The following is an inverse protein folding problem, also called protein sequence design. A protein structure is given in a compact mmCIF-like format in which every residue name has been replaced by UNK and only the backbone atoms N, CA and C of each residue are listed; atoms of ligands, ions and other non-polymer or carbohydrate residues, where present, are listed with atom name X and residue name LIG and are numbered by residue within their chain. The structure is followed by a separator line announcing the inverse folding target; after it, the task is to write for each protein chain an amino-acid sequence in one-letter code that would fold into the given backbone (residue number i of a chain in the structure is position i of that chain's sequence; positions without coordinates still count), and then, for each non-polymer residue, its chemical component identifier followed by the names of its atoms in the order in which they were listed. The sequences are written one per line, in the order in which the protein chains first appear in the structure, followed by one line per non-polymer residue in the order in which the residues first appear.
data_IF_453450179538
#
_entry.id   IF_453450179538
#
_cell.length_a   1.000
_cell.length_b   1.000
_cell.length_c   1.000
_cell.angle_alpha   90.00
_cell.angle_beta   90.00
_cell.angle_gamma   90.00
#
_symmetry.space_group_name_H-M   'P 1'
#
loop_
_entity.id
_entity.type
_entity.pdbx_description
1 polymer ?
#
# COMPACT_ATOMS: atom_id res chain seq x y z
N UNK A 1 19.66 10.33 -21.08
CA UNK A 1 21.62 10.62 -20.38
C UNK A 1 22.11 9.65 -21.14
N UNK A 2 22.27 8.79 -20.03
CA UNK A 2 23.00 7.22 -20.56
C UNK A 2 22.62 6.76 -21.61
N UNK A 3 21.21 6.32 -21.90
CA UNK A 3 21.46 5.49 -23.21
C UNK A 3 21.79 6.79 -24.37
N UNK A 4 21.74 8.00 -24.55
CA UNK A 4 22.38 9.09 -25.62
C UNK A 4 23.47 9.14 -25.42
N UNK A 5 24.19 8.57 -24.51
CA UNK A 5 25.71 8.75 -23.94
C UNK A 5 26.16 7.23 -24.97
N UNK A 6 25.34 6.60 -24.90
CA UNK A 6 26.12 5.33 -25.46
C UNK A 6 25.70 5.40 -26.90
N UNK A 7 24.80 6.08 -27.63
CA UNK A 7 24.42 5.97 -28.64
C UNK A 7 25.31 7.44 -29.14
N UNK A 8 26.29 7.70 -28.68
CA UNK A 8 26.98 9.11 -29.23
C UNK A 8 26.40 10.50 -29.00
N UNK A 9 25.41 10.41 -29.09
CA UNK A 9 24.21 11.90 -29.26
C UNK A 9 24.62 12.67 -28.09
N UNK A 10 25.16 11.91 -27.04
CA UNK A 10 25.69 13.27 -26.01
C UNK A 10 26.92 12.95 -25.53
N UNK A 11 27.88 13.72 -25.23
CA UNK A 11 29.17 13.54 -24.45
C UNK A 11 29.38 14.06 -23.34
N UNK A 12 28.50 14.85 -22.89
CA UNK A 12 28.55 15.22 -21.45
C UNK A 12 28.19 14.57 -20.38
N UNK A 13 29.21 14.28 -19.56
CA UNK A 13 29.51 12.96 -18.21
C UNK A 13 28.97 13.64 -17.23
N UNK A 14 28.49 14.91 -17.11
CA UNK A 14 28.30 15.81 -15.49
C UNK A 14 27.12 15.33 -14.86
N UNK A 15 26.09 14.04 -15.76
CA UNK A 15 25.02 13.62 -15.12
C UNK A 15 25.43 12.55 -14.35
N UNK A 16 26.59 11.82 -14.46
CA UNK A 16 27.25 11.05 -13.61
C UNK A 16 28.55 11.32 -11.83
N UNK A 17 28.48 12.37 -12.26
CA UNK A 17 29.33 13.48 -11.07
C UNK A 17 28.40 12.95 -9.65
N UNK A 18 28.94 12.73 -8.94
CA UNK A 18 28.10 12.30 -7.19
C UNK A 18 27.29 13.69 -6.98
N UNK A 19 27.62 14.78 -7.16
CA UNK A 19 27.14 16.34 -7.14
C UNK A 19 25.45 16.12 -7.93
N UNK A 20 25.15 15.27 -9.22
CA UNK A 20 24.10 15.13 -9.53
C UNK A 20 23.70 13.53 -8.95
N UNK A 21 23.39 13.73 -7.62
CA UNK A 21 22.42 12.41 -7.39
C UNK A 21 20.96 13.21 -6.59
N UNK A 22 19.95 12.79 -6.95
CA UNK A 22 18.81 12.93 -6.25
C UNK A 22 18.86 12.85 -4.62
N UNK A 23 18.74 13.57 -3.68
CA UNK A 23 18.43 13.37 -2.43
C UNK A 23 17.20 13.00 -2.12
N UNK A 24 17.10 11.58 -1.60
CA UNK A 24 15.98 11.13 -1.19
C UNK A 24 15.62 11.10 0.22
N UNK A 25 14.72 11.26 0.65
CA UNK A 25 13.74 11.73 1.88
C UNK A 25 13.30 10.61 2.12
N UNK A 26 13.13 10.15 3.15
CA UNK A 26 12.08 9.14 3.64
C UNK A 26 10.46 10.44 3.85
N UNK A 27 9.19 9.91 2.69
CA UNK A 27 8.46 10.64 3.31
C UNK A 27 7.65 9.99 4.84
N UNK A 28 7.22 11.02 5.32
CA UNK A 28 6.27 10.60 7.00
C UNK A 28 4.76 9.64 6.14
N UNK A 29 4.68 8.30 6.47
CA UNK A 29 3.84 8.10 5.06
C UNK A 29 2.57 6.99 6.55
N UNK A 30 1.56 6.63 6.52
CA UNK A 30 0.85 5.80 7.18
C UNK A 30 0.50 4.63 6.63
N UNK A 31 -0.01 3.57 7.62
CA UNK A 31 -0.49 2.55 7.35
C UNK A 31 -1.99 2.84 8.33
N UNK A 32 -2.75 1.47 8.02
CA UNK A 32 -4.20 1.75 8.23
C UNK A 32 -4.32 -0.09 9.26
N UNK A 33 -4.12 0.33 10.61
CA UNK A 33 -4.57 -0.46 11.70
C UNK A 33 -5.84 -2.13 11.15
N UNK A 34 -5.69 -2.99 11.85
CA UNK A 34 -6.74 -3.73 11.39
C UNK A 34 -8.51 -3.40 12.07
N UNK A 35 -8.43 -2.45 13.13
CA UNK A 35 -9.35 -2.04 13.75
C UNK A 35 -10.17 -0.83 12.41
N UNK A 36 -8.83 -0.23 12.32
CA UNK A 36 -9.88 1.04 11.20
C UNK A 36 -9.82 0.50 9.82
N UNK A 37 -9.59 -0.38 9.34
CA UNK A 37 -9.79 -1.56 8.04
C UNK A 37 -10.97 -2.00 8.08
N UNK A 38 -11.31 -2.38 9.21
CA UNK A 38 -12.62 -2.56 9.82
C UNK A 38 -14.05 -1.40 9.74
N UNK A 39 -13.15 -0.36 10.25
CA UNK A 39 -14.50 0.62 9.78
C UNK A 39 -14.76 1.13 8.21
N UNK A 40 -13.70 0.89 7.46
CA UNK A 40 -14.01 1.11 6.04
C UNK A 40 -14.89 -0.27 5.71
N UNK A 41 -15.06 -0.98 6.22
CA UNK A 41 -15.53 -2.72 5.88
C UNK A 41 -17.00 -1.89 6.54
N UNK A 42 -17.18 -1.99 7.38
CA UNK A 42 -18.49 -1.31 8.12
C UNK A 42 -19.19 0.06 7.80
N UNK A 43 -18.38 1.00 7.05
CA UNK A 43 -19.14 2.37 6.47
C UNK A 43 -20.03 1.98 5.42
N UNK A 44 -21.30 2.55 5.65
CA UNK A 44 -22.66 2.36 4.90
C UNK A 44 -22.33 3.13 3.88
N UNK A 45 -22.38 3.13 2.49
CA UNK A 45 -21.57 3.90 1.28
C UNK A 45 -23.03 3.50 -0.07
N UNK A 46 -24.22 3.06 0.71
CA UNK A 46 -25.11 2.67 -0.53
C UNK A 46 -25.89 3.96 -1.41
N UNK A 47 -25.86 5.42 -0.42
CA UNK A 47 -26.09 6.13 -1.44
C UNK A 47 -24.66 7.00 -2.10
N UNK A 48 -23.60 6.61 -2.02
CA UNK A 48 -22.50 6.66 -3.00
C UNK A 48 -21.57 6.07 -3.78
N UNK A 49 -22.51 5.24 -4.75
CA UNK A 49 -21.63 3.92 -5.63
C UNK A 49 -19.89 4.55 -5.84
N UNK A 50 -19.60 5.72 -6.17
CA UNK A 50 -18.31 5.57 -6.79
C UNK A 50 -17.43 6.09 -4.89
N UNK A 51 -17.59 6.11 -3.89
CA UNK A 51 -16.89 6.05 -2.85
C UNK A 51 -16.98 4.25 -2.69
N UNK A 52 -18.53 3.71 -1.99
CA UNK A 52 -18.45 2.31 -2.22
C UNK A 52 -17.67 1.31 -3.22
N UNK A 53 -17.65 1.98 -4.71
CA UNK A 53 -16.65 1.50 -5.05
C UNK A 53 -14.89 1.54 -4.60
N UNK A 54 -14.92 2.80 -4.53
CA UNK A 54 -13.49 2.82 -3.66
C UNK A 54 -13.08 2.23 -2.97
N UNK A 55 -13.94 2.36 -1.84
CA UNK A 55 -13.69 1.42 -0.98
C UNK A 55 -13.45 0.04 -0.83
N UNK A 56 -14.45 -0.53 -1.78
CA UNK A 56 -13.68 -1.95 -2.27
C UNK A 56 -12.67 -2.59 -2.63
N UNK A 57 -12.33 -1.44 -3.78
CA UNK A 57 -10.86 -1.91 -4.36
C UNK A 57 -9.53 -1.39 -3.55
N UNK A 58 -9.89 0.04 -2.53
CA UNK A 58 -9.07 -0.47 -1.83
C UNK A 58 -8.21 -1.64 -0.77
N UNK A 59 -9.73 -1.87 0.09
CA UNK A 59 -9.57 -3.31 0.83
C UNK A 59 -9.12 -4.17 0.32
N UNK A 60 -9.24 -4.57 -1.32
CA UNK A 60 -8.74 -5.40 -1.72
C UNK A 60 -6.90 -4.82 -1.87
N UNK A 61 -6.71 -3.89 -2.40
CA UNK A 61 -5.20 -3.57 -1.83
C UNK A 61 -4.51 -3.96 -0.27
N UNK A 62 -5.48 -3.67 0.54
CA UNK A 62 -5.13 -3.81 1.81
C UNK A 62 -4.92 -4.92 2.37
N UNK A 63 -5.86 -6.36 1.39
CA UNK A 63 -5.83 -7.46 2.02
C UNK A 63 -5.14 -8.04 0.84
N UNK A 64 -4.44 -7.78 -0.15
CA UNK A 64 -3.53 -8.60 -1.00
C UNK A 64 -2.01 -7.82 -1.24
N UNK A 65 -2.10 -7.12 -0.97
CA UNK A 65 -0.87 -6.20 -0.42
C UNK A 65 -0.21 -5.99 -2.15
N UNK A 66 -0.93 -5.81 -3.08
CA UNK A 66 -0.98 -5.46 -4.02
C UNK A 66 -0.73 -3.74 -4.43
N UNK A 67 -0.02 -3.74 -5.75
CA UNK A 67 0.19 -1.97 -5.66
C UNK A 67 -0.94 -2.07 -7.25
N UNK A 68 -1.46 -0.30 -6.57
CA UNK A 68 -2.55 0.10 -7.25
C UNK A 68 -2.65 -0.55 -9.17
N UNK A 69 -1.82 -0.38 -9.64
CA UNK A 69 -1.46 -1.04 -10.71
C UNK A 69 -1.85 -2.67 -10.73
N UNK A 70 -1.43 -2.99 -10.13
CA UNK A 70 -1.42 -4.52 -10.14
C UNK A 70 -3.17 -5.30 -9.72
N UNK A 71 -3.75 -5.01 -8.78
CA UNK A 71 -4.98 -5.00 -8.31
C UNK A 71 -5.99 -4.33 -8.71
N UNK A 72 -5.99 -3.17 -9.76
CA UNK A 72 -6.78 -3.22 -10.65
C UNK A 72 -6.58 -3.42 -12.17
N UNK A 73 -6.04 -4.76 -12.44
CA UNK A 73 -6.11 -5.59 -13.55
C UNK A 73 -6.48 -6.61 -13.06
N UNK A 74 -6.84 -7.43 -11.66
CA UNK A 74 -7.45 -8.66 -11.60
C UNK A 74 -8.17 -8.92 -12.18
N UNK A 75 -8.28 -10.08 -12.81
CA UNK A 75 -9.37 -10.53 -13.69
C UNK A 75 -9.74 -11.87 -12.90
N UNK A 76 -11.22 -12.44 -13.44
CA UNK A 76 -11.75 -13.45 -12.83
C UNK A 76 -10.43 -14.81 -12.92
N UNK A 77 -9.89 -14.87 -14.02
CA UNK A 77 -9.03 -15.93 -14.49
C UNK A 77 -7.72 -16.52 -13.42
N UNK A 78 -7.41 -15.30 -12.75
CA UNK A 78 -6.49 -15.21 -12.17
C UNK A 78 -7.00 -15.42 -10.67
N UNK A 79 -8.31 -15.97 -10.62
CA UNK A 79 -8.70 -16.58 -8.74
C UNK A 79 -8.96 -17.74 -9.31
N UNK A 80 -8.88 -18.56 -8.17
CA UNK A 80 -9.12 -20.14 -8.75
C UNK A 80 -10.91 -20.27 -8.49
N UNK A 81 -11.30 -21.68 -8.59
CA UNK A 81 -11.99 -22.11 -8.66
C UNK A 81 -13.26 -22.19 -7.26
N UNK A 82 -12.83 -21.93 -6.24
CA UNK A 82 -12.76 -22.21 -4.99
C UNK A 82 -12.62 -20.88 -4.20
N UNK A 83 -12.72 -19.37 -5.34
CA UNK A 83 -12.08 -18.46 -4.50
C UNK A 83 -11.45 -18.11 -3.44
N UNK A 84 -10.43 -19.03 -2.92
CA UNK A 84 -9.62 -19.06 -1.63
C UNK A 84 -8.22 -18.07 -2.02
N UNK A 85 -7.89 -18.24 -3.51
CA UNK A 85 -6.47 -17.94 -3.70
C UNK A 85 -6.32 -17.09 -5.15
N UNK A 86 -5.46 -16.46 -5.08
CA UNK A 86 -5.56 -15.25 -6.01
C UNK A 86 -3.96 -15.59 -6.88
N UNK A 87 -3.61 -15.64 -8.31
CA UNK A 87 -2.33 -16.12 -8.54
C UNK A 87 -2.48 -14.90 -9.78
N UNK A 88 -1.08 -13.77 -9.39
CA UNK A 88 -1.07 -12.85 -10.47
C UNK A 88 0.64 -12.67 -10.70
N UNK A 89 0.59 -12.16 -11.82
CA UNK A 89 1.65 -11.61 -12.57
C UNK A 89 2.02 -9.78 -12.28
N UNK A 90 2.67 -9.80 -11.19
CA UNK A 90 3.09 -7.90 -10.75
C UNK A 90 4.11 -7.67 -12.19
N UNK A 91 3.37 -6.47 -12.68
CA UNK A 91 3.70 -5.57 -13.14
C UNK A 91 5.01 -5.08 -13.59
N UNK A 92 4.98 -4.54 -12.18
CA UNK A 92 6.76 -3.93 -11.82
C UNK A 92 7.92 -4.62 -12.05
N UNK A 93 7.79 -5.91 -11.42
CA UNK A 93 8.49 -6.63 -11.15
C UNK A 93 8.81 -8.04 -12.08
N UNK A 94 7.52 -8.16 -12.82
CA UNK A 94 7.39 -9.92 -13.73
C UNK A 94 7.44 -10.73 -12.92
N UNK A 95 7.57 -10.75 -11.25
CA UNK A 95 7.20 -11.97 -10.59
C UNK A 95 5.95 -12.22 -10.31
N UNK A 96 5.72 -13.69 -10.20
CA UNK A 96 4.16 -14.65 -10.01
C UNK A 96 4.34 -14.36 -8.47
N UNK A 97 3.24 -14.27 -8.57
CA UNK A 97 2.62 -13.67 -6.64
C UNK A 97 1.26 -14.75 -6.68
N UNK A 98 1.56 -15.88 -5.84
CA UNK A 98 0.54 -16.43 -4.86
C UNK A 98 -0.30 -16.15 -3.37
N UNK A 99 -1.58 -15.85 -3.84
CA UNK A 99 -1.91 -14.83 -2.52
C UNK A 99 -3.07 -15.73 -1.80
N UNK A 100 -3.16 -15.61 -0.96
CA UNK A 100 -4.67 -16.25 0.05
C UNK A 100 -5.27 -15.12 0.26
N UNK A 101 -6.76 -15.31 -0.08
CA UNK A 101 -8.09 -14.33 -0.46
C UNK A 101 -7.97 -14.17 1.21
N UNK A 102 -8.02 -12.60 1.68
CA UNK A 102 -8.93 -12.84 2.32
C UNK A 102 -10.74 -12.81 2.61
N UNK A 103 -11.32 -13.05 3.92
CA UNK A 103 -13.08 -13.13 3.57
C UNK A 103 -13.48 -11.70 3.09
N UNK A 104 -12.66 -10.91 3.74
CA UNK A 104 -13.34 -9.71 2.85
C UNK A 104 -13.28 -9.47 1.36
N UNK A 105 -12.49 -10.00 1.14
CA UNK A 105 -12.12 -9.90 -0.55
C UNK A 105 -13.09 -11.09 -1.63
N UNK A 106 -13.42 -11.68 -0.79
CA UNK A 106 -13.81 -13.09 -0.97
C UNK A 106 -15.38 -12.18 -1.20
N UNK A 107 -16.17 -11.46 -0.53
CA UNK A 107 -17.07 -10.95 -0.15
C UNK A 107 -17.28 -9.69 -1.28
N UNK A 108 -16.38 -9.00 -1.73
CA UNK A 108 -16.35 -7.90 -2.57
C UNK A 108 -16.14 -8.66 -3.91
N UNK A 109 -15.52 -9.74 -4.37
CA UNK A 109 -15.32 -10.61 -5.07
C UNK A 109 -17.01 -11.18 -5.54
N UNK A 110 -17.49 -11.28 -4.78
CA UNK A 110 -18.91 -12.04 -4.72
C UNK A 110 -19.88 -11.03 -5.29
N UNK A 111 -19.65 -9.82 -4.20
CA UNK A 111 -20.49 -8.68 -4.85
C UNK A 111 -20.74 -8.12 -6.31
N UNK A 112 -19.43 -8.55 -7.12
CA UNK A 112 -19.19 -7.98 -8.14
C UNK A 112 -19.04 -8.95 -8.88
N UNK A 113 -19.75 -10.47 -8.98
CA UNK A 113 -19.49 -11.63 -9.58
C UNK A 113 -17.91 -12.15 -10.41
N UNK A 114 -16.94 -11.68 -9.11
CA UNK A 114 -15.67 -11.87 -9.94
C UNK A 114 -15.35 -10.91 -11.14
N UNK A 115 -16.21 -9.91 -11.22
CA UNK A 115 -15.26 -8.81 -12.22
C UNK A 115 -15.63 -7.53 -12.02
N UNK A 116 -14.31 -7.07 -11.08
CA UNK A 116 -14.09 -6.19 -10.22
C UNK A 116 -14.41 -4.71 -11.44
N UNK A 117 -14.86 -3.77 -10.77
CA UNK A 117 -15.39 -2.06 -11.31
C UNK A 117 -13.95 -1.92 -11.98
N UNK A 118 -14.27 -1.27 -12.77
CA UNK A 118 -12.73 -0.45 -13.62
C UNK A 118 -12.48 0.90 -12.66
N UNK A 119 -11.20 0.55 -12.36
CA UNK A 119 -10.54 1.77 -11.32
C UNK A 119 -10.76 3.12 -11.91
N UNK A 120 -10.72 4.36 -11.11
CA UNK A 120 -10.83 5.63 -11.64
C UNK A 120 -9.05 5.59 -11.77
N UNK A 121 -8.52 6.77 -12.19
CA UNK A 121 -6.83 7.03 -12.30
C UNK A 121 -6.78 7.20 -10.83
N UNK A 122 -5.47 7.12 -10.65
CA UNK A 122 -4.71 6.84 -9.22
C UNK A 122 -5.06 8.02 -8.23
N UNK A 123 -4.87 9.02 -8.80
CA UNK A 123 -5.27 10.71 -8.71
C UNK A 123 -6.73 11.25 -7.92
N UNK A 124 -7.73 10.45 -8.95
CA UNK A 124 -9.22 10.02 -8.78
C UNK A 124 -9.59 9.12 -7.28
N UNK A 125 -8.58 8.36 -7.71
CA UNK A 125 -9.09 6.94 -6.32
C UNK A 125 -8.20 7.54 -5.28
N UNK A 126 -7.07 8.62 -5.19
CA UNK A 126 -6.30 9.04 -4.26
C UNK A 126 -7.43 10.35 -3.27
N UNK A 127 -8.20 10.80 -4.25
CA UNK A 127 -9.13 11.91 -3.84
C UNK A 127 -10.32 11.38 -3.08
N UNK A 128 -10.94 10.45 -3.75
CA UNK A 128 -12.18 9.57 -2.76
C UNK A 128 -12.00 8.84 -1.78
N UNK A 129 -10.55 8.08 -1.79
CA UNK A 129 -10.12 7.56 -0.72
C UNK A 129 -10.25 8.03 0.53
N UNK A 130 -9.46 9.50 0.45
CA UNK A 130 -9.29 10.67 1.66
C UNK A 130 -11.00 10.79 1.63
N UNK A 131 -11.92 11.06 1.19
CA UNK A 131 -13.33 10.96 1.85
C UNK A 131 -13.74 9.96 2.38
N UNK A 132 -13.73 8.62 1.90
CA UNK A 132 -13.84 7.59 2.63
C UNK A 132 -13.44 7.32 4.05
N UNK A 133 -12.25 7.99 3.87
CA UNK A 133 -11.90 7.62 5.41
C UNK A 133 -11.89 8.56 6.36
N UNK A 134 -12.09 9.83 5.77
CA UNK A 134 -12.68 11.01 6.54
C UNK A 134 -14.14 10.39 7.22
N UNK A 135 -14.92 10.26 6.16
CA UNK A 135 -16.37 9.50 6.35
C UNK A 135 -16.45 7.63 7.37
N UNK A 136 -15.11 7.45 7.25
CA UNK A 136 -14.74 6.34 8.60
C UNK A 136 -14.67 6.68 9.42
N UNK A 137 -14.17 7.74 10.12
CA UNK A 137 -13.86 8.66 11.35
C UNK A 137 -12.26 8.54 11.22
N UNK A 138 -11.39 8.27 10.36
CA UNK A 138 -9.79 8.11 10.97
C UNK A 138 -9.29 9.67 10.68
N UNK A 139 -9.59 10.05 12.23
CA UNK A 139 -9.01 11.88 12.09
C UNK A 139 -7.67 11.94 13.18
N UNK A 140 -7.32 10.76 13.85
CA UNK A 140 -5.91 10.63 14.01
C UNK A 140 -4.93 11.94 13.76
N UNK A 141 -4.29 12.54 14.52
CA UNK A 141 -3.63 13.77 14.00
C UNK A 141 -2.10 12.89 13.84
N UNK A 142 -1.52 13.07 12.84
CA UNK A 142 -0.39 12.93 12.51
C UNK A 142 0.71 14.09 12.22
N UNK A 143 2.57 14.08 12.58
CA UNK A 143 3.08 15.00 12.54
C UNK A 143 3.29 14.34 10.84
N UNK A 144 3.84 15.78 10.06
CA UNK A 144 4.65 15.38 8.72
C UNK A 144 5.56 16.19 8.65
N UNK A 145 6.82 15.67 7.81
CA UNK A 145 7.50 16.84 7.54
C UNK A 145 8.02 16.78 6.77
N UNK A 146 8.22 17.84 5.58
CA UNK A 146 8.42 18.10 4.07
C UNK A 146 9.75 19.07 4.05
N UNK A 147 10.26 18.60 3.36
CA UNK A 147 11.33 19.41 2.86
C UNK A 147 10.97 20.12 1.69
N UNK A 148 10.84 21.53 1.32
CA UNK A 148 10.47 21.97 0.37
C UNK A 148 11.79 23.19 0.41
N UNK A 149 12.67 23.59 -0.74
CA UNK A 149 13.84 24.51 -1.31
C UNK A 149 14.52 24.25 -0.17
N UNK A 150 15.26 23.00 0.38
CA UNK A 150 16.31 23.19 1.49
C UNK A 150 15.58 23.24 3.02
N UNK A 151 13.95 23.73 2.97
CA UNK A 151 13.83 23.89 4.73
C UNK A 151 13.30 22.75 5.30
N UNK A 152 12.81 22.55 5.98
CA UNK A 152 12.55 21.60 6.66
C UNK A 152 10.89 22.05 7.50
N UNK A 153 9.57 21.51 6.59
CA UNK A 153 8.28 22.28 7.06
C UNK A 153 8.11 20.92 7.69
N UNK A 154 7.03 21.02 9.19
CA UNK A 154 6.44 20.29 10.26
C UNK A 154 5.04 20.82 9.72
N UNK A 155 4.06 20.40 9.66
CA UNK A 155 2.49 20.15 9.83
C UNK A 155 2.08 18.91 10.33
N UNK A 156 0.51 19.36 10.98
CA UNK A 156 0.21 18.03 11.63
C UNK A 156 -1.13 18.29 11.09
N UNK A 157 -1.52 16.73 10.70
CA UNK A 157 -2.75 16.98 9.41
C UNK A 157 -3.09 15.35 10.02
N UNK A 158 -4.98 15.15 10.18
CA UNK A 158 -5.72 14.04 10.33
C UNK A 158 -5.23 12.91 8.69
N UNK A 159 -4.48 11.79 9.67
CA UNK A 159 -4.46 10.59 9.03
C UNK A 159 -4.93 10.55 7.95
N UNK A 160 -6.48 10.89 7.91
CA UNK A 160 -7.21 10.88 6.32
C UNK A 160 -6.87 11.34 5.31
N UNK A 161 -5.97 12.57 5.42
CA UNK A 161 -5.16 13.62 4.05
C UNK A 161 -4.12 12.92 4.01
N UNK A 162 -3.35 11.91 4.43
CA UNK A 162 -2.27 11.46 3.95
C UNK A 162 -2.41 9.62 3.61
N UNK A 163 -3.82 9.33 3.61
CA UNK A 163 -4.22 8.17 2.70
C UNK A 163 -4.00 8.27 1.11
N UNK A 164 -3.15 7.49 0.92
CA UNK A 164 -3.31 6.84 -0.54
C UNK A 164 -3.56 5.72 -1.26
N UNK A 165 -3.74 4.87 -1.91
CA UNK A 165 -3.75 3.66 -2.58
C UNK A 165 -2.30 2.67 -2.05
N UNK A 166 -1.19 3.61 -2.12
CA UNK A 166 0.04 2.88 -1.51
C UNK A 166 -0.52 2.69 0.46
N UNK A 167 -1.02 3.44 1.10
CA UNK A 167 -1.17 2.91 2.04
C UNK A 167 -1.55 1.69 2.16
N UNK A 168 -2.38 0.79 1.39
CA UNK A 168 -3.07 -0.36 1.12
C UNK A 168 -2.48 -1.54 1.55
N UNK A 169 -1.35 -1.42 0.32
CA UNK A 169 0.04 -2.46 0.55
C UNK A 169 1.21 -1.76 2.03
N UNK A 170 1.13 -0.90 2.23
CA UNK A 170 1.41 -0.59 3.77
C UNK A 170 0.75 -1.13 4.91
N UNK A 171 -0.09 -1.13 5.06
CA UNK A 171 -1.27 -1.77 6.17
C UNK A 171 -1.07 -2.62 5.98
N UNK A 172 -1.13 -3.57 4.54
CA UNK A 172 -1.12 -5.12 4.71
C UNK A 172 0.46 -6.17 4.78
N UNK A 173 1.62 -5.12 4.44
CA UNK A 173 2.61 -5.41 5.30
C UNK A 173 2.86 -5.21 6.97
N UNK A 174 2.59 -3.93 7.48
CA UNK A 174 2.80 -3.64 8.72
C UNK A 174 2.29 -4.59 9.14
N UNK A 175 0.39 -4.73 9.07
CA UNK A 175 -0.47 -5.35 9.98
C UNK A 175 0.12 -7.20 9.89
N UNK A 176 0.50 -7.74 9.09
CA UNK A 176 1.06 -9.31 9.09
C UNK A 176 2.46 -9.04 9.67
N UNK A 177 3.28 -8.06 10.05
CA UNK A 177 4.65 -8.44 10.42
C UNK A 177 4.31 -8.25 11.90
N UNK A 178 3.24 -7.36 12.83
CA UNK A 178 2.86 -7.24 13.75
C UNK A 178 2.48 -8.32 14.16
N UNK A 179 1.02 -9.31 13.29
CA UNK A 179 0.69 -10.04 13.72
C UNK A 179 1.79 -11.70 13.60
N UNK A 180 3.36 -11.26 13.89
CA UNK A 180 4.09 -12.02 13.67
C UNK A 180 4.68 -12.87 12.39
N UNK A 181 3.51 -12.95 10.92
CA UNK A 181 4.40 -13.33 10.18
C UNK A 181 5.75 -13.41 9.37
N UNK A 182 6.28 -14.55 9.49
CA UNK A 182 7.94 -14.14 8.52
C UNK A 182 8.00 -13.11 7.68
N UNK A 183 9.20 -12.44 7.90
CA UNK A 183 8.92 -11.37 6.80
C UNK A 183 9.27 -11.67 5.35
N UNK A 184 9.52 -13.00 4.86
CA UNK A 184 10.04 -13.46 4.17
C UNK A 184 8.66 -14.29 3.33
N UNK A 185 7.66 -14.64 4.05
CA UNK A 185 6.04 -14.72 3.69
C UNK A 185 5.78 -13.97 3.15
N UNK A 186 5.42 -12.47 3.84
CA UNK A 186 5.42 -11.19 3.66
C UNK A 186 5.56 -10.69 2.42
N UNK A 187 7.12 -10.67 1.76
CA UNK A 187 7.82 -10.39 0.79
C UNK A 187 7.42 -11.08 -0.61
N UNK A 188 7.32 -12.01 -0.26
CA UNK A 188 7.30 -13.82 -1.06
C UNK A 188 5.55 -13.02 -1.84
N UNK A 189 4.64 -12.55 -0.81
CA UNK A 189 3.00 -12.45 -1.40
C UNK A 189 3.28 -10.66 -2.37
N UNK A 190 4.24 -9.87 -1.58
CA UNK A 190 4.08 -8.61 -1.92
C UNK A 190 4.66 -8.63 -2.95
N UNK A 191 5.57 -9.44 -3.59
CA UNK A 191 6.61 -9.26 -4.64
C UNK A 191 8.04 -8.44 -4.31
N UNK A 192 8.36 -8.31 -3.21
CA UNK A 192 9.59 -7.90 -3.14
C UNK A 192 10.89 -8.85 -3.33
N UNK A 193 11.85 -8.31 -3.96
CA UNK A 193 12.85 -9.05 -4.61
C UNK A 193 13.95 -9.18 -3.00
N UNK A 194 13.86 -7.86 -2.29
CA UNK A 194 14.72 -7.75 -1.46
C UNK A 194 14.41 -7.22 0.10
N UNK A 195 14.78 -7.22 0.96
CA UNK A 195 14.27 -7.16 2.66
C UNK A 195 14.84 -5.55 2.96
N UNK A 196 15.37 -5.15 2.12
CA UNK A 196 15.99 -3.79 2.04
C UNK A 196 14.44 -2.58 1.25
N UNK A 197 14.01 -3.09 0.19
CA UNK A 197 12.79 -2.25 -0.38
C UNK A 197 11.69 -2.84 0.47
N UNK A 198 11.52 -4.10 1.50
CA UNK A 198 10.27 -4.32 2.09
C UNK A 198 10.00 -3.87 3.27
N UNK A 199 11.34 -3.21 3.82
CA UNK A 199 11.10 -2.83 5.09
C UNK A 199 10.94 -1.19 5.42
N UNK A 200 11.05 -0.45 3.96
CA UNK A 200 10.70 0.61 3.67
C UNK A 200 8.72 0.77 3.70
N UNK A 201 8.01 -0.83 3.76
CA UNK A 201 6.72 -0.71 3.92
C UNK A 201 6.20 -0.86 4.89
N UNK A 202 7.25 -1.10 6.30
CA UNK A 202 6.58 -1.76 7.87
C UNK A 202 6.80 0.15 8.38
N UNK A 203 5.73 0.35 9.09
CA UNK A 203 5.18 1.43 9.93
C UNK A 203 4.64 0.84 11.16
N UNK A 204 5.96 -0.33 11.78
CA UNK A 204 5.78 0.07 13.30
C UNK A 204 6.10 1.45 14.14
N UNK A 205 6.10 1.17 15.11
CA UNK A 205 6.32 2.73 16.02
C UNK A 205 7.26 1.98 17.26
N UNK A 206 7.88 2.55 17.91
CA UNK A 206 9.01 1.97 18.61
C UNK A 206 7.79 1.34 19.89
N UNK A 207 6.59 2.22 20.24
CA UNK A 207 5.85 1.72 21.13
C UNK A 207 4.96 0.03 21.32
N UNK A 208 4.97 -0.04 19.92
CA UNK A 208 3.95 -1.14 18.91
C UNK A 208 5.24 -2.37 18.72
N UNK A 209 6.35 -1.68 18.61
CA UNK A 209 7.78 -3.06 19.01
C UNK A 209 7.88 -3.19 20.14
N UNK A 210 7.45 -2.64 21.41
CA UNK A 210 8.11 -2.73 22.64
C UNK A 210 6.26 -3.86 23.24
N UNK A 211 5.10 -3.59 22.73
CA UNK A 211 4.60 -4.17 22.62
C UNK A 211 4.02 -5.65 22.54
N UNK A 212 4.94 -5.47 21.27
CA UNK A 212 4.72 -7.03 20.29
C UNK A 212 6.16 -7.83 21.30
N UNK A 213 6.78 -7.12 21.46
CA UNK A 213 8.18 -8.12 22.50
C UNK A 213 7.63 -8.57 24.05
N UNK A 214 6.78 -7.64 24.48
CA UNK A 214 6.20 -8.44 25.89
C UNK A 214 5.59 -9.70 25.85
N UNK A 215 4.89 -9.96 24.37
CA UNK A 215 4.63 -11.35 24.75
C UNK A 215 5.27 -12.43 24.63
N UNK A 216 6.70 -12.29 24.08
CA UNK A 216 8.13 -13.39 23.62
C UNK A 216 8.39 -13.76 24.72
N UNK A 217 8.88 -15.17 25.06
CA UNK A 217 9.67 -15.69 25.69
C UNK A 217 11.02 -15.26 26.69
N UNK A 218 11.40 -14.30 25.91
CA UNK A 218 12.93 -13.53 26.32
C UNK A 218 12.35 -12.96 27.25
N UNK A 219 11.38 -11.97 27.26
CA UNK A 219 11.23 -11.01 28.41
C UNK A 219 9.43 -11.34 29.28
N UNK A 220 9.37 -12.75 29.24
CA UNK A 220 8.29 -13.47 30.16
C UNK A 220 9.06 -14.82 31.05
#
# INVERSE_FOLDING_TARGET
MNEATERGINENLEFRKKKFKTIREEADTVYLSIKELQQFEKLNLSATPRLDKVRDLFLIGCYTGLRFSDFTQIQPENINSDNTMLFIRTLKTSERVAIPLHKTVRKILKKYKNKLPVAYTNQVMNNYLKDVASLAKIKELVETTITRGGKVEKSVLPKFKLISTHTARRSFATNLYIADIPAISIMKITGHKTERSFMQYIRITQEQNADKLLTHPFFN
#
